data_IF_014734655816
#
_entry.id   IF_014734655816
#
_cell.length_a   1.000
_cell.length_b   1.000
_cell.length_c   1.000
_cell.angle_alpha   90.00
_cell.angle_beta   90.00
_cell.angle_gamma   90.00
#
_symmetry.space_group_name_H-M   'P 1'
#
loop_
_entity.id
_entity.type
_entity.pdbx_description
1 polymer ?
#
# COMPACT_ATOMS: atom_id res chain seq x y z
N UNK A 1 14.83 8.52 10.05
CA UNK A 1 14.45 8.97 8.42
C UNK A 1 14.49 10.47 9.26
N UNK A 2 15.54 11.76 8.80
CA UNK A 2 15.21 12.91 9.63
C UNK A 2 14.32 13.53 9.03
N UNK A 3 13.03 14.13 8.96
CA UNK A 3 11.94 14.58 8.31
C UNK A 3 12.32 16.08 9.37
N UNK A 4 12.80 16.84 7.98
CA UNK A 4 13.18 18.29 8.14
C UNK A 4 11.47 18.90 8.04
N UNK A 5 11.71 19.54 9.94
CA UNK A 5 11.08 20.45 9.99
C UNK A 5 10.09 21.76 9.57
N UNK A 6 11.29 21.90 8.35
CA UNK A 6 11.12 23.19 7.68
C UNK A 6 10.72 22.65 6.38
N UNK A 7 10.86 21.79 5.89
CA UNK A 7 9.94 21.54 4.59
C UNK A 7 8.37 21.33 4.18
N UNK A 8 7.63 21.72 3.56
CA UNK A 8 6.14 21.08 3.06
C UNK A 8 6.22 19.45 3.11
N UNK A 9 5.72 18.83 3.55
CA UNK A 9 5.90 17.24 3.71
C UNK A 9 5.12 16.70 2.18
N UNK A 10 5.82 15.69 1.98
CA UNK A 10 5.08 15.43 0.56
C UNK A 10 3.81 14.91 0.26
N UNK A 11 3.16 14.11 1.16
CA UNK A 11 1.64 14.16 1.13
C UNK A 11 1.00 15.45 1.57
N UNK A 12 1.52 16.15 1.60
CA UNK A 12 1.20 17.79 1.66
C UNK A 12 1.39 18.66 0.43
N UNK A 13 2.16 18.23 -0.65
CA UNK A 13 2.75 18.74 -1.57
C UNK A 13 2.56 17.85 -3.22
N UNK A 14 1.60 18.99 -3.52
CA UNK A 14 1.13 18.37 -5.19
C UNK A 14 1.90 18.32 -6.39
N UNK A 15 2.99 19.39 -6.26
CA UNK A 15 4.17 18.83 -7.12
C UNK A 15 4.57 17.78 -7.09
N UNK A 16 5.02 16.84 -5.88
CA UNK A 16 5.30 15.67 -5.53
C UNK A 16 4.49 14.74 -5.70
N UNK A 17 4.08 14.02 -6.84
CA UNK A 17 2.89 12.83 -6.83
C UNK A 17 3.40 11.45 -6.56
N UNK A 18 4.79 11.10 -6.91
CA UNK A 18 5.51 10.04 -6.70
C UNK A 18 6.83 10.46 -6.66
N UNK A 19 7.51 9.75 -5.82
CA UNK A 19 9.58 9.63 -6.42
C UNK A 19 9.84 8.00 -6.42
N UNK A 20 10.65 8.07 -7.05
CA UNK A 20 10.92 6.48 -7.55
C UNK A 20 10.23 5.59 -8.02
N UNK A 21 9.35 5.96 -8.53
CA UNK A 21 8.12 5.36 -9.01
C UNK A 21 8.47 4.81 -10.67
N UNK A 22 8.33 3.69 -11.34
CA UNK A 22 9.11 3.21 -12.00
C UNK A 22 7.74 3.64 -13.40
N UNK A 23 7.97 4.27 -14.66
CA UNK A 23 6.84 4.35 -16.43
C UNK A 23 5.60 3.47 -15.95
N UNK A 24 4.52 4.17 -16.11
CA UNK A 24 3.31 3.02 -16.34
C UNK A 24 3.59 2.81 -17.60
N UNK A 25 2.91 1.01 -17.95
CA UNK A 25 2.82 0.27 -18.75
C UNK A 25 1.60 -0.47 -18.70
N UNK A 26 1.75 -1.28 -20.11
CA UNK A 26 0.23 -2.21 -20.02
C UNK A 26 0.97 -3.75 -18.92
N UNK A 27 0.01 -3.82 -18.17
CA UNK A 27 -0.07 -5.10 -17.34
C UNK A 27 0.20 -6.19 -18.07
N UNK A 28 0.72 -6.90 -17.59
CA UNK A 28 1.58 -8.41 -18.05
C UNK A 28 2.09 -8.96 -16.92
N UNK A 29 1.75 -10.65 -16.35
CA UNK A 29 2.83 -11.51 -15.50
C UNK A 29 3.86 -11.69 -16.07
N UNK A 30 5.22 -11.54 -15.96
CA UNK A 30 6.52 -12.31 -17.01
C UNK A 30 6.19 -13.74 -16.77
N UNK A 31 6.26 -14.40 -17.86
CA UNK A 31 6.71 -16.16 -18.01
C UNK A 31 8.03 -16.43 -17.86
N UNK A 32 8.70 -17.25 -17.50
CA UNK A 32 10.01 -17.84 -18.25
C UNK A 32 10.18 -18.60 -19.61
N UNK A 33 8.70 -19.11 -19.73
CA UNK A 33 8.40 -19.00 -21.43
C UNK A 33 7.00 -19.62 -21.62
N UNK A 34 7.18 -19.92 -22.83
CA UNK A 34 5.61 -19.74 -23.79
C UNK A 34 4.99 -20.86 -22.99
N UNK A 35 5.05 -22.22 -22.56
CA UNK A 35 4.54 -23.17 -21.97
C UNK A 35 3.74 -23.19 -20.65
N UNK A 36 4.90 -22.02 -19.93
CA UNK A 36 4.54 -21.83 -18.43
C UNK A 36 3.74 -20.77 -18.47
N UNK A 37 3.57 -19.56 -19.78
CA UNK A 37 2.03 -18.59 -20.13
C UNK A 37 0.74 -19.80 -20.56
N UNK A 38 1.09 -20.68 -21.04
CA UNK A 38 -0.08 -21.21 -22.10
C UNK A 38 -0.17 -22.45 -20.67
N UNK A 39 0.04 -22.85 -19.82
CA UNK A 39 -0.61 -23.91 -18.34
C UNK A 39 -1.31 -22.80 -17.40
N UNK A 40 -0.80 -21.58 -17.86
CA UNK A 40 -1.06 -20.64 -16.15
C UNK A 40 -3.06 -20.59 -16.83
N UNK A 41 -3.54 -20.64 -16.20
CA UNK A 41 -5.05 -19.96 -16.42
C UNK A 41 -5.19 -18.74 -16.30
N UNK A 42 -5.77 -17.93 -17.44
CA UNK A 42 -6.39 -17.18 -18.30
C UNK A 42 -7.16 -16.32 -16.88
N UNK A 43 -8.36 -17.18 -15.89
CA UNK A 43 -9.00 -16.79 -15.38
C UNK A 43 -8.57 -17.34 -13.89
N UNK A 44 -7.71 -16.87 -13.56
CA UNK A 44 -7.10 -17.79 -11.95
C UNK A 44 -7.13 -16.54 -11.06
N UNK A 45 -7.26 -16.70 -9.81
CA UNK A 45 -6.97 -16.35 -8.63
C UNK A 45 -5.27 -16.41 -8.51
N UNK A 46 -4.73 -15.25 -8.38
CA UNK A 46 -2.98 -14.42 -8.48
C UNK A 46 -2.31 -16.11 -7.58
N UNK A 47 -3.05 -16.77 -6.45
CA UNK A 47 -2.01 -17.93 -6.05
C UNK A 47 -1.88 -19.03 -7.34
N UNK A 48 -3.05 -19.03 -8.18
CA UNK A 48 -3.04 -20.18 -9.20
C UNK A 48 -1.79 -19.90 -10.76
N UNK A 49 -1.28 -18.75 -10.57
CA UNK A 49 0.36 -18.03 -11.42
C UNK A 49 1.15 -19.46 -11.23
N UNK A 50 1.37 -19.61 -12.67
CA UNK A 50 2.42 -20.63 -12.68
C UNK A 50 3.60 -19.96 -13.20
N UNK A 51 4.11 -18.84 -12.90
CA UNK A 51 5.47 -18.51 -13.13
C UNK A 51 6.44 -18.25 -12.46
N UNK A 52 7.84 -18.65 -12.55
CA UNK A 52 8.83 -18.72 -11.57
C UNK A 52 9.43 -17.14 -11.29
N UNK A 53 9.07 -15.88 -12.38
CA UNK A 53 9.27 -14.57 -12.59
C UNK A 53 8.00 -13.79 -11.50
N UNK A 54 7.45 -14.93 -10.93
CA UNK A 54 5.94 -13.76 -9.81
C UNK A 54 6.17 -14.56 -8.51
N UNK A 55 5.98 -13.98 -7.44
CA UNK A 55 5.99 -14.27 -6.05
C UNK A 55 4.42 -13.34 -5.44
N UNK A 56 3.77 -14.17 -4.84
CA UNK A 56 2.53 -13.88 -3.91
C UNK A 56 3.03 -13.65 -2.59
N UNK A 57 2.59 -12.07 -2.33
CA UNK A 57 3.11 -11.30 -0.70
C UNK A 57 2.02 -11.31 -0.24
N UNK A 58 0.42 -11.65 -0.84
CA UNK A 58 -0.62 -11.76 0.40
C UNK A 58 -0.23 -12.90 1.21
N UNK A 59 -0.90 -13.14 2.46
CA UNK A 59 -0.71 -13.41 3.55
C UNK A 59 -0.37 -12.42 5.08
N UNK A 60 -0.55 -13.24 5.91
CA UNK A 60 -0.73 -12.11 6.85
C UNK A 60 0.68 -10.88 7.10
N UNK A 61 0.61 -10.01 7.81
CA UNK A 61 1.46 -8.38 7.73
C UNK A 61 1.58 -8.26 9.35
N UNK A 62 2.93 -8.04 9.91
CA UNK A 62 2.90 -7.44 10.80
C UNK A 62 2.75 -6.07 10.72
N UNK A 63 1.65 -5.11 11.52
CA UNK A 63 0.67 -4.33 11.12
C UNK A 63 0.52 -3.72 12.88
N UNK A 64 1.31 -2.17 12.63
CA UNK A 64 0.65 -0.98 13.66
C UNK A 64 0.17 0.32 13.31
N UNK A 65 -0.49 0.45 13.78
CA UNK A 65 -1.64 1.60 13.66
C UNK A 65 -1.27 2.74 14.49
N UNK A 66 -1.25 3.84 14.14
CA UNK A 66 -0.69 4.99 14.83
C UNK A 66 -1.68 5.90 13.63
N UNK A 67 -2.03 6.99 15.00
CA UNK A 67 -3.21 8.36 14.76
C UNK A 67 -2.64 9.36 13.58
N UNK A 68 -1.13 9.54 14.37
CA UNK A 68 -0.52 10.41 13.05
C UNK A 68 0.82 10.28 12.76
N UNK A 69 1.12 10.13 12.06
CA UNK A 69 2.68 10.09 11.56
C UNK A 69 3.53 10.82 12.12
N UNK A 70 3.44 11.60 13.46
CA UNK A 70 4.04 12.50 14.26
C UNK A 70 4.18 11.67 15.79
N UNK A 71 3.33 10.40 15.70
CA UNK A 71 3.46 9.20 16.43
C UNK A 71 4.28 7.66 16.21
N UNK A 72 4.81 8.12 14.76
CA UNK A 72 5.82 6.54 14.38
C UNK A 72 6.70 6.87 14.42
N UNK A 73 7.74 6.04 15.38
CA UNK A 73 9.39 5.92 16.11
C UNK A 73 9.99 6.17 14.84
N UNK A 74 11.54 7.07 15.05
CA UNK A 74 12.11 6.84 14.35
C UNK A 74 12.48 5.12 14.03
N UNK A 75 12.69 4.78 15.00
CA UNK A 75 13.20 2.92 14.66
C UNK A 75 11.95 2.19 14.60
N UNK A 76 11.58 1.95 13.13
CA UNK A 76 10.35 1.22 12.98
C UNK A 76 11.20 0.11 12.70
N UNK A 77 12.59 -0.39 12.94
CA UNK A 77 12.46 -2.12 12.77
C UNK A 77 12.32 -2.71 14.08
N UNK A 78 12.36 -2.34 15.11
CA UNK A 78 11.70 -2.56 16.28
C UNK A 78 10.45 -2.60 16.87
N UNK A 79 9.64 -2.49 15.69
CA UNK A 79 8.29 -2.56 16.17
C UNK A 79 7.84 -3.47 16.28
N UNK A 80 7.32 -3.90 17.30
CA UNK A 80 5.91 -4.76 17.52
C UNK A 80 4.63 -4.25 16.98
N UNK A 81 3.94 -5.18 16.40
CA UNK A 81 2.68 -5.39 15.80
C UNK A 81 1.74 -6.29 15.71
N UNK A 82 0.65 -6.04 14.95
CA UNK A 82 -0.29 -7.57 15.51
C UNK A 82 0.00 -8.00 13.63
N UNK A 83 -0.86 -9.36 13.72
CA UNK A 83 -0.83 -10.00 12.29
C UNK A 83 -1.70 -9.73 11.87
N UNK A 84 -2.54 -8.85 10.44
CA UNK A 84 -3.45 -8.72 9.60
C UNK A 84 -3.30 -9.19 8.40
N UNK A 85 -4.51 -9.47 8.24
CA UNK A 85 -4.36 -10.83 6.34
C UNK A 85 -4.59 -9.46 5.65
N UNK A 86 -3.20 -9.30 4.37
CA UNK A 86 -3.14 -8.66 3.51
C UNK A 86 -3.55 -9.59 1.47
N UNK A 87 -4.19 -8.70 1.66
CA UNK A 87 -4.68 -7.40 1.27
C UNK A 87 -6.11 -7.16 1.94
N UNK A 88 -6.40 -5.95 2.46
CA UNK A 88 -7.46 -5.61 4.05
C UNK A 88 -7.38 -4.36 3.58
N UNK A 89 -8.34 -4.14 4.24
CA UNK A 89 -8.64 -2.08 4.95
C UNK A 89 -8.67 -2.49 6.47
N UNK A 90 -7.50 -1.67 6.89
CA UNK A 90 -7.51 -1.51 8.16
C UNK A 90 -8.57 -1.34 9.33
N UNK A 91 -9.60 -0.75 8.98
CA UNK A 91 -10.89 -0.82 9.38
C UNK A 91 -11.79 -1.71 9.47
N UNK A 92 -11.42 -2.49 8.74
CA UNK A 92 -12.11 -3.74 8.67
C UNK A 92 -11.77 -4.81 9.90
N UNK A 93 -10.11 -4.64 10.22
CA UNK A 93 -9.47 -5.16 11.35
C UNK A 93 -9.67 -4.53 13.15
N UNK A 94 -10.74 -3.48 13.34
CA UNK A 94 -10.87 -2.73 14.32
C UNK A 94 -10.10 -1.55 14.83
N UNK A 95 -9.18 -0.99 14.00
CA UNK A 95 -8.19 -0.11 13.97
C UNK A 95 -8.73 1.38 13.97
N UNK A 96 -10.05 1.42 13.39
CA UNK A 96 -10.26 2.70 12.82
C UNK A 96 -12.12 2.54 12.88
N UNK A 97 -12.70 3.39 13.12
CA UNK A 97 -14.20 3.24 12.30
C UNK A 97 -14.10 3.93 11.17
N UNK A 98 -15.00 3.11 10.13
CA UNK A 98 -15.64 3.98 8.93
C UNK A 98 -16.83 5.24 9.10
N UNK A 99 -16.10 6.02 8.11
CA UNK A 99 -16.29 6.86 7.92
C UNK A 99 -17.67 7.21 6.60
N UNK A 100 -18.70 7.47 6.69
CA UNK A 100 -19.55 7.71 5.68
C UNK A 100 -19.95 8.88 5.38
N UNK A 101 -19.60 9.33 4.90
CA UNK A 101 -19.97 11.21 4.21
C UNK A 101 -20.20 10.99 2.56
N UNK A 102 -21.74 11.96 2.32
CA UNK A 102 -21.84 12.09 0.64
C UNK A 102 -21.20 12.93 -0.08
N UNK A 103 -21.43 14.16 0.49
CA UNK A 103 -20.93 15.65 0.21
C UNK A 103 -19.40 16.31 0.87
N UNK A 104 -19.70 16.48 2.02
CA UNK A 104 -18.46 16.63 2.86
C UNK A 104 -17.27 15.89 2.93
N UNK A 105 -16.44 16.55 3.16
CA UNK A 105 -14.96 15.55 3.37
C UNK A 105 -14.84 15.46 5.00
N UNK A 106 -14.57 14.54 5.62
CA UNK A 106 -14.64 14.17 6.48
C UNK A 106 -13.37 15.00 7.56
N UNK A 107 -12.49 15.55 6.75
CA UNK A 107 -11.86 16.75 7.71
C UNK A 107 -11.93 17.77 7.38
N UNK A 108 -11.29 18.91 7.70
CA UNK A 108 -12.03 19.57 7.29
C UNK A 108 -10.65 20.54 6.28
N UNK A 109 -11.94 21.26 5.17
CA UNK A 109 -11.49 22.16 3.82
C UNK A 109 -10.68 22.96 3.87
N UNK A 110 -8.65 22.37 3.98
CA UNK A 110 -8.03 23.58 3.55
C UNK A 110 -6.89 22.42 3.20
N UNK A 111 -6.87 22.96 1.21
CA UNK A 111 -6.55 22.66 0.28
C UNK A 111 -4.50 22.46 0.56
N UNK A 112 -3.97 22.15 0.18
CA UNK A 112 -2.21 22.21 0.55
C UNK A 112 -2.04 23.43 -1.07
N UNK A 113 -1.26 24.43 -0.43
CA UNK A 113 -0.60 25.45 -0.96
C UNK A 113 0.39 24.70 -2.17
#
# INVERSE_FOLDING_TARGET
MTYNVNSIPDWQNLSVLSENRVPSRSYFIPYESEDACLSSPFFCDRKDIKSKRFELLNGNWKFSYFRSVLFVPDNIFELEGEEIPVPSTWQTTGYETWNYVNLDYPFPVNPPE
#
